data_IF_141397045446
#
_entry.id   IF_141397045446
#
_cell.length_a   1.000
_cell.length_b   1.000
_cell.length_c   1.000
_cell.angle_alpha   90.00
_cell.angle_beta   90.00
_cell.angle_gamma   90.00
#
_symmetry.space_group_name_H-M   'P 1'
#
loop_
_entity.id
_entity.type
_entity.pdbx_description
1 polymer ?
#
# COMPACT_ATOMS: atom_id res chain seq x y z
N UNK A 1 -7.20 20.71 -4.54
CA UNK A 1 -6.56 19.36 -5.53
C UNK A 1 -7.00 18.75 -5.96
N UNK A 2 -6.88 18.28 -7.43
CA UNK A 2 -7.61 17.75 -8.02
C UNK A 2 -7.44 16.06 -7.84
N UNK A 3 -8.55 15.66 -8.44
CA UNK A 3 -8.61 14.13 -8.29
C UNK A 3 -7.02 12.92 -8.52
N UNK A 4 -6.67 13.85 -9.84
CA UNK A 4 -5.30 13.03 -10.54
C UNK A 4 -4.32 13.13 -9.22
N UNK A 5 -4.10 14.02 -8.90
CA UNK A 5 -3.16 14.55 -7.83
C UNK A 5 -3.28 13.47 -6.37
N UNK A 6 -4.40 13.41 -5.95
CA UNK A 6 -4.67 12.46 -4.84
C UNK A 6 -4.62 11.46 -5.12
N UNK A 7 -4.78 10.60 -6.36
CA UNK A 7 -4.60 9.44 -7.27
C UNK A 7 -2.92 9.08 -7.06
N UNK A 8 -2.41 10.18 -7.87
CA UNK A 8 -0.87 9.83 -7.45
C UNK A 8 -0.22 10.30 -5.79
N UNK A 9 -0.61 11.03 -5.05
CA UNK A 9 -0.36 11.05 -3.94
C UNK A 9 -0.69 9.23 -3.45
N UNK A 10 -1.61 8.30 -3.41
CA UNK A 10 -2.02 7.35 -2.50
C UNK A 10 -1.27 6.48 -3.21
N UNK A 11 -0.74 6.55 -4.38
CA UNK A 11 -0.13 5.46 -5.12
C UNK A 11 1.42 5.66 -4.54
N UNK A 12 2.00 7.09 -4.97
CA UNK A 12 3.41 7.03 -4.14
C UNK A 12 3.57 6.81 -2.86
N UNK A 13 2.44 7.14 -1.82
CA UNK A 13 2.56 6.85 0.10
C UNK A 13 2.28 4.99 -0.63
N UNK A 14 1.42 4.43 -1.33
CA UNK A 14 1.57 2.59 -0.78
C UNK A 14 3.31 2.59 -0.93
N UNK A 15 3.74 3.01 -2.48
CA UNK A 15 4.88 3.11 -2.63
C UNK A 15 5.93 2.60 -1.58
N UNK A 16 6.12 4.27 -1.33
CA UNK A 16 7.17 4.56 -0.35
C UNK A 16 6.64 3.94 0.98
N UNK A 17 5.32 3.20 1.32
CA UNK A 17 5.61 2.17 2.53
C UNK A 17 5.87 0.77 2.19
N UNK A 18 6.11 0.50 1.42
CA UNK A 18 6.58 -0.84 0.51
C UNK A 18 7.99 -1.02 1.39
N UNK A 19 8.29 0.73 0.44
CA UNK A 19 10.25 0.80 0.50
C UNK A 19 10.17 0.67 1.93
N UNK A 20 9.95 1.38 3.17
CA UNK A 20 10.18 1.09 4.18
C UNK A 20 9.93 -0.64 4.82
N UNK A 21 9.00 -1.30 4.72
CA UNK A 21 8.74 -2.82 4.86
C UNK A 21 9.59 -3.63 4.17
N UNK A 22 10.04 -2.65 2.80
CA UNK A 22 11.54 -3.85 2.10
C UNK A 22 12.79 -3.76 3.59
N UNK A 23 12.85 -2.64 3.30
CA UNK A 23 13.96 -1.94 4.15
C UNK A 23 13.96 -3.08 5.83
N UNK A 24 13.13 -2.54 6.22
CA UNK A 24 12.63 -3.56 7.38
C UNK A 24 12.80 -4.72 7.68
N UNK A 25 12.49 -5.64 6.55
CA UNK A 25 12.75 -6.86 5.85
C UNK A 25 14.29 -7.37 5.95
N UNK A 26 14.88 -6.40 5.21
CA UNK A 26 16.50 -5.96 5.08
C UNK A 26 17.44 -6.46 6.08
N UNK A 27 16.50 -5.10 6.75
CA UNK A 27 17.37 -4.67 8.51
C UNK A 27 17.24 -6.05 9.21
N UNK A 28 16.02 -6.37 8.82
CA UNK A 28 15.65 -7.64 10.06
C UNK A 28 16.64 -9.05 9.66
N UNK A 29 16.75 -9.06 8.17
CA UNK A 29 17.79 -10.47 7.78
C UNK A 29 19.03 -10.43 8.31
N UNK A 30 19.41 -8.81 7.75
CA UNK A 30 20.65 -8.68 7.25
C UNK A 30 21.13 -8.45 9.62
N UNK A 31 20.85 -7.55 10.10
CA UNK A 31 21.08 -7.59 11.81
C UNK A 31 20.63 -8.66 12.43
N UNK A 32 19.79 -9.70 12.19
CA UNK A 32 19.55 -11.00 13.10
C UNK A 32 20.74 -11.49 13.55
N UNK A 33 21.74 -11.63 12.71
CA UNK A 33 22.84 -12.50 12.99
C UNK A 33 24.00 -11.44 14.04
N UNK A 34 24.08 -9.99 13.82
CA UNK A 34 24.78 -8.99 14.24
C UNK A 34 24.13 -8.83 15.79
N UNK A 35 22.70 -8.55 15.61
CA UNK A 35 21.99 -8.57 16.95
C UNK A 35 21.85 -9.33 17.77
N UNK A 36 21.82 -10.72 17.25
CA UNK A 36 21.87 -12.05 17.97
C UNK A 36 23.20 -11.87 18.87
N UNK A 37 24.26 -11.32 18.33
CA UNK A 37 25.74 -11.41 18.72
C UNK A 37 25.90 -10.33 20.00
N UNK A 38 24.89 -9.18 19.72
CA UNK A 38 25.23 -8.32 20.75
C UNK A 38 24.34 -8.24 21.71
N UNK A 39 23.19 -8.50 21.28
CA UNK A 39 21.71 -8.23 22.26
C UNK A 39 22.14 -9.37 22.87
N UNK A 40 22.53 -10.67 23.13
CA UNK A 40 22.67 -11.90 24.25
C UNK A 40 22.88 -11.06 25.66
N UNK A 41 24.27 -10.14 25.49
CA UNK A 41 25.00 -9.46 26.61
C UNK A 41 23.84 -8.75 27.38
N UNK A 42 22.99 -7.62 26.83
CA UNK A 42 22.45 -6.54 27.28
C UNK A 42 20.87 -6.85 27.53
N UNK A 43 19.88 -7.62 26.35
CA UNK A 43 18.84 -7.82 26.81
C UNK A 43 18.66 -9.85 26.68
N UNK A 44 17.70 -10.10 27.53
CA UNK A 44 17.91 -11.54 27.62
C UNK A 44 16.38 -11.79 26.46
N UNK A 45 15.93 -11.50 25.98
CA UNK A 45 15.15 -11.47 24.78
C UNK A 45 15.27 -12.85 23.86
N UNK A 46 13.89 -13.92 24.07
CA UNK A 46 14.26 -15.01 23.28
C UNK A 46 14.32 -14.65 21.73
N UNK A 47 14.82 -15.60 20.94
CA UNK A 47 14.69 -15.58 19.80
C UNK A 47 13.28 -15.76 18.81
N UNK A 48 12.20 -16.32 19.91
CA UNK A 48 11.19 -16.77 19.11
C UNK A 48 10.28 -15.18 19.53
N UNK A 49 10.56 -14.20 20.65
CA UNK A 49 9.78 -13.42 21.28
C UNK A 49 10.41 -12.21 20.10
N UNK A 50 11.85 -11.91 19.47
CA UNK A 50 12.40 -10.93 18.74
C UNK A 50 11.20 -11.21 17.41
N UNK A 51 11.47 -12.33 16.75
CA UNK A 51 10.68 -12.68 15.74
C UNK A 51 9.39 -12.27 15.66
N UNK A 52 8.57 -13.07 16.63
CA UNK A 52 6.73 -12.92 16.60
C UNK A 52 6.90 -11.02 16.66
N UNK A 53 7.68 -10.18 17.32
CA UNK A 53 6.84 -8.77 17.46
C UNK A 53 7.86 -8.53 16.15
N UNK A 54 8.82 -8.51 15.45
CA UNK A 54 8.88 -8.33 13.74
C UNK A 54 8.05 -8.67 12.84
N UNK A 55 8.17 -10.20 13.05
CA UNK A 55 6.65 -10.23 11.81
C UNK A 55 5.20 -9.99 12.20
N UNK A 56 5.03 -9.76 13.38
CA UNK A 56 3.72 -8.98 14.21
C UNK A 56 4.00 -7.95 13.42
N UNK A 57 4.92 -6.87 13.84
CA UNK A 57 4.52 -5.57 13.43
C UNK A 57 4.97 -5.79 11.47
N UNK A 58 6.10 -6.14 11.29
CA UNK A 58 5.28 -6.37 9.70
C UNK A 58 4.11 -6.85 8.96
N UNK A 59 3.57 -7.47 9.59
CA UNK A 59 2.16 -8.06 9.39
C UNK A 59 1.05 -7.10 9.74
N UNK A 60 0.86 -6.19 10.78
CA UNK A 60 0.17 -4.82 11.13
C UNK A 60 0.64 -3.57 9.66
N UNK A 61 1.80 -3.57 9.73
CA UNK A 61 2.75 -2.46 8.86
C UNK A 61 1.76 -2.52 7.77
N UNK A 62 2.46 -3.96 6.94
CA UNK A 62 1.85 -4.57 5.62
C UNK A 62 0.56 -4.01 5.65
N UNK A 63 -0.43 -4.53 6.49
CA UNK A 63 -2.33 -4.25 6.81
C UNK A 63 -2.74 -2.81 7.01
N UNK A 64 -1.99 -1.81 7.37
CA UNK A 64 -2.40 -0.49 7.30
C UNK A 64 -2.04 -0.31 6.22
N UNK A 65 -0.81 -0.20 5.39
CA UNK A 65 -0.64 0.27 3.69
C UNK A 65 -1.59 -0.17 2.80
N UNK A 66 -2.28 -1.59 2.63
CA UNK A 66 -3.18 -1.97 2.70
C UNK A 66 -4.67 -1.05 2.23
N UNK A 67 -4.84 -0.46 3.33
CA UNK A 67 -5.98 -0.23 4.18
C UNK A 67 -6.13 0.89 3.80
N UNK A 68 -4.99 1.72 4.40
CA UNK A 68 -4.90 3.57 3.89
C UNK A 68 -3.92 4.41 2.99
N UNK A 69 -3.14 3.11 2.35
CA UNK A 69 -2.73 3.81 0.76
C UNK A 69 -3.49 2.90 -0.10
N UNK A 70 -3.39 1.82 -0.68
CA UNK A 70 -3.79 1.44 -1.64
C UNK A 70 -5.29 1.04 -1.68
N UNK A 71 -6.15 0.81 -0.49
CA UNK A 71 -7.73 0.74 -1.30
C UNK A 71 -8.06 2.09 -1.64
N UNK A 72 -7.57 2.84 -0.67
CA UNK A 72 -7.96 4.44 -1.36
C UNK A 72 -7.67 4.65 -2.82
N UNK A 73 -6.37 4.43 -3.08
CA UNK A 73 -5.74 4.22 -4.50
C UNK A 73 -6.54 3.78 -5.77
N UNK A 74 -7.31 2.37 -5.29
CA UNK A 74 -8.27 1.93 -5.94
C UNK A 74 -9.24 2.22 -6.23
N UNK A 75 -9.79 2.80 -5.34
CA UNK A 75 -11.23 3.32 -4.93
C UNK A 75 -11.28 4.40 -6.36
N UNK A 76 -10.31 5.56 -6.13
CA UNK A 76 -10.32 6.67 -6.75
C UNK A 76 -9.99 6.29 -8.12
N UNK A 77 -9.50 4.82 -8.42
CA UNK A 77 -8.82 4.46 -10.11
C UNK A 77 -10.31 3.78 -11.01
N UNK A 78 -11.15 3.35 -9.60
CA UNK A 78 -12.82 2.91 -10.20
C UNK A 78 -13.34 3.91 -10.57
N UNK A 79 -13.82 4.86 -10.01
CA UNK A 79 -14.18 5.80 -9.89
C UNK A 79 -13.92 6.73 -11.03
N UNK A 80 -12.80 7.25 -11.72
CA UNK A 80 -12.52 7.53 -12.64
C UNK A 80 -12.76 6.52 -13.69
N UNK A 81 -12.81 5.62 -13.95
CA UNK A 81 -12.92 4.56 -14.82
C UNK A 81 -14.09 4.06 -15.08
N UNK A 82 -15.59 4.28 -14.35
CA UNK A 82 -16.29 4.36 -14.47
C UNK A 82 -17.32 5.45 -14.74
N UNK A 83 -16.85 6.94 -14.71
CA UNK A 83 -17.20 8.25 -15.42
C UNK A 83 -17.06 7.74 -16.75
N UNK A 84 -15.46 7.32 -17.27
CA UNK A 84 -15.05 7.54 -18.55
C UNK A 84 -16.16 6.23 -19.69
N UNK A 85 -16.90 5.28 -18.70
CA UNK A 85 -17.97 4.01 -19.56
C UNK A 85 -19.32 4.89 -19.19
N UNK A 86 -19.90 5.60 -18.47
CA UNK A 86 -21.10 6.07 -18.52
C UNK A 86 -21.00 7.10 -19.58
N UNK A 87 -20.12 8.05 -19.96
CA UNK A 87 -20.45 9.01 -21.21
C UNK A 87 -20.15 8.43 -22.61
N UNK A 88 -19.64 7.29 -22.67
CA UNK A 88 -19.51 6.86 -24.12
C UNK A 88 -20.94 6.13 -24.28
N UNK A 89 -21.77 6.01 -23.52
CA UNK A 89 -23.39 5.07 -23.93
C UNK A 89 -23.81 6.03 -24.08
N UNK A 90 -24.32 8.00 -23.35
CA UNK A 90 -25.27 8.74 -23.60
C UNK A 90 -25.02 9.33 -24.98
N UNK A 91 -24.04 9.36 -25.29
CA UNK A 91 -23.47 9.49 -26.58
C UNK A 91 -23.48 8.82 -28.01
N UNK A 92 -24.12 7.62 -27.81
CA UNK A 92 -24.46 6.73 -28.76
C UNK A 92 -26.14 6.73 -28.92
N UNK A 93 -26.42 6.94 -27.84
CA UNK A 93 -28.08 7.53 -27.85
C UNK A 93 -28.45 8.85 -28.43
N UNK A 94 -28.15 9.72 -27.57
CA UNK A 94 -28.16 11.11 -28.64
C UNK A 94 -28.18 11.34 -29.80
N UNK A 95 -27.31 10.67 -30.36
CA UNK A 95 -27.46 10.78 -31.32
C UNK A 95 -27.98 9.69 -32.50
N UNK A 96 -28.84 9.55 -32.13
CA UNK A 96 -30.20 8.20 -32.85
C UNK A 96 -31.36 9.01 -32.59
N UNK A 97 -31.32 9.91 -31.55
CA UNK A 97 -33.05 10.86 -31.77
C UNK A 97 -32.43 12.13 -32.49
N UNK A 98 -31.18 12.75 -32.67
CA UNK A 98 -31.25 13.64 -33.59
C UNK A 98 -31.30 13.34 -35.21
N UNK A 99 -30.86 12.23 -35.51
CA UNK A 99 -31.25 11.53 -36.80
C UNK A 99 -32.43 11.10 -37.49
N UNK A 100 -33.43 11.22 -36.79
CA UNK A 100 -34.95 10.48 -37.06
C UNK A 100 -36.15 12.12 -37.07
#
# INVERSE_FOLDING_TARGET
MNAFQLTQFFLYMTILNYIVLILWLLAFVFAKDSIKRLHRHWFSLSEQQFDAIHYGGMAIYKIAILLFGLVPYLALKLLYRRSFFGLSLQKHHGQLDAAG
#
